data_IF_505214462510
#
_entry.id   IF_505214462510
#
_cell.length_a   1.000
_cell.length_b   1.000
_cell.length_c   1.000
_cell.angle_alpha   90.00
_cell.angle_beta   90.00
_cell.angle_gamma   90.00
#
_symmetry.space_group_name_H-M   'P 1'
#
loop_
_entity.id
_entity.type
_entity.pdbx_description
1 polymer ?
#
# COMPACT_ATOMS: atom_id res chain seq x y z
N UNK A 1 58.84 -7.38 -44.14
CA UNK A 1 57.44 -7.04 -44.65
C UNK A 1 56.15 -7.81 -43.45
N UNK A 2 55.68 -6.87 -42.94
CA UNK A 2 54.67 -7.42 -41.43
C UNK A 2 53.59 -6.77 -42.58
N UNK A 3 52.35 -8.37 -42.90
CA UNK A 3 51.21 -7.80 -43.31
C UNK A 3 50.08 -7.84 -42.25
N UNK A 4 49.64 -6.49 -42.91
CA UNK A 4 48.67 -5.33 -42.15
C UNK A 4 47.21 -6.66 -42.13
N UNK A 5 46.90 -7.13 -40.89
CA UNK A 5 45.47 -7.58 -40.94
C UNK A 5 44.04 -6.50 -40.85
N UNK A 6 43.25 -6.51 -41.47
CA UNK A 6 42.13 -5.77 -41.24
C UNK A 6 41.73 -5.90 -40.38
N UNK A 7 41.90 -5.21 -39.33
CA UNK A 7 40.54 -5.15 -37.81
C UNK A 7 38.97 -4.68 -38.66
N UNK A 8 37.96 -5.63 -38.57
CA UNK A 8 36.99 -5.49 -39.05
C UNK A 8 36.05 -5.12 -37.76
N UNK A 9 36.27 -3.72 -37.26
CA UNK A 9 35.46 -2.87 -36.74
C UNK A 9 33.83 -3.44 -36.31
N UNK A 10 33.07 -4.26 -36.15
CA UNK A 10 31.27 -4.59 -35.79
C UNK A 10 30.94 -3.40 -35.38
N UNK A 11 30.70 -2.66 -36.02
CA UNK A 11 30.13 -1.32 -35.64
C UNK A 11 28.45 -1.61 -35.61
N UNK A 12 27.33 -2.50 -34.93
CA UNK A 12 26.43 -2.97 -35.09
C UNK A 12 25.79 -3.58 -33.99
N UNK A 13 25.30 -2.44 -33.02
CA UNK A 13 24.69 -3.60 -31.92
C UNK A 13 24.37 -2.31 -30.90
N UNK A 14 24.94 -0.96 -30.48
CA UNK A 14 24.69 -0.28 -29.21
C UNK A 14 23.22 0.17 -29.34
N UNK A 15 22.64 0.34 -30.41
CA UNK A 15 20.99 1.09 -30.40
C UNK A 15 19.97 0.80 -29.66
N UNK A 16 19.65 -1.14 -29.56
CA UNK A 16 18.79 -1.58 -29.43
C UNK A 16 18.02 -2.30 -28.23
N UNK A 17 19.17 -1.85 -27.30
CA UNK A 17 18.81 -2.13 -25.35
C UNK A 17 17.22 -1.16 -25.08
N UNK A 18 17.29 -0.09 -25.20
CA UNK A 18 16.44 0.70 -24.73
C UNK A 18 15.20 0.79 -24.74
N UNK A 19 14.54 -0.14 -25.52
CA UNK A 19 13.21 -0.37 -26.33
C UNK A 19 12.73 -1.79 -26.05
N UNK A 20 13.23 -2.76 -25.30
CA UNK A 20 13.24 -3.68 -25.40
C UNK A 20 11.95 -4.18 -23.98
N UNK A 21 10.87 -4.80 -24.65
CA UNK A 21 10.05 -5.35 -23.86
C UNK A 21 10.35 -6.14 -23.02
N UNK A 22 9.81 -5.90 -21.50
CA UNK A 22 9.92 -7.06 -20.54
C UNK A 22 8.77 -8.28 -20.84
N UNK A 23 9.09 -9.43 -21.25
CA UNK A 23 8.29 -10.79 -20.96
C UNK A 23 8.43 -11.94 -20.37
N UNK A 24 7.46 -12.12 -19.40
CA UNK A 24 7.41 -13.83 -18.94
C UNK A 24 8.05 -14.89 -19.47
N UNK A 25 8.76 -15.74 -19.44
CA UNK A 25 8.84 -16.86 -20.71
C UNK A 25 9.20 -17.88 -19.78
N UNK A 26 9.12 -19.08 -20.03
CA UNK A 26 9.35 -20.46 -19.59
C UNK A 26 11.11 -20.90 -19.77
N UNK A 27 11.90 -21.23 -18.69
CA UNK A 27 13.48 -21.12 -19.20
C UNK A 27 13.61 -22.79 -18.21
N UNK A 28 13.23 -24.07 -18.89
CA UNK A 28 13.11 -24.80 -18.47
C UNK A 28 11.92 -25.29 -17.55
N UNK A 29 12.34 -25.77 -16.35
CA UNK A 29 11.05 -25.41 -15.09
C UNK A 29 10.39 -24.31 -14.43
N UNK A 30 11.34 -23.24 -14.83
CA UNK A 30 10.92 -22.13 -14.24
C UNK A 30 11.03 -20.86 -14.90
N UNK A 31 9.80 -19.98 -14.60
CA UNK A 31 9.85 -18.57 -15.13
C UNK A 31 11.04 -17.76 -15.17
N UNK A 32 11.48 -17.28 -16.62
CA UNK A 32 12.35 -16.30 -16.55
C UNK A 32 11.61 -14.70 -17.37
N UNK A 33 12.44 -14.01 -16.84
CA UNK A 33 12.43 -12.31 -17.67
C UNK A 33 13.02 -12.49 -18.64
N UNK A 34 12.48 -12.52 -20.28
CA UNK A 34 13.14 -12.21 -21.14
C UNK A 34 13.35 -10.20 -21.73
N UNK A 35 14.31 -9.85 -22.13
CA UNK A 35 14.46 -8.51 -22.59
C UNK A 35 15.24 -8.86 -23.78
N UNK A 36 14.82 -8.89 -25.13
CA UNK A 36 15.33 -8.58 -26.31
C UNK A 36 15.78 -9.76 -26.40
N UNK A 37 16.82 -10.08 -26.45
CA UNK A 37 18.21 -11.25 -26.78
C UNK A 37 18.60 -12.01 -25.15
N UNK A 38 18.43 -10.99 -24.41
CA UNK A 38 18.59 -11.34 -22.73
C UNK A 38 17.50 -12.21 -22.30
N UNK A 39 17.99 -13.34 -21.23
CA UNK A 39 16.75 -13.79 -20.53
C UNK A 39 17.39 -14.10 -18.96
N UNK A 40 16.60 -13.47 -18.55
CA UNK A 40 16.95 -13.26 -16.42
C UNK A 40 15.99 -14.58 -16.03
N UNK A 41 16.55 -14.99 -15.84
CA UNK A 41 16.01 -16.93 -15.37
C UNK A 41 15.67 -16.72 -13.80
N UNK A 42 16.31 -15.53 -12.56
CA UNK A 42 16.07 -15.64 -11.39
C UNK A 42 16.11 -13.76 -10.71
N UNK A 43 15.01 -13.12 -11.08
CA UNK A 43 15.31 -11.59 -10.80
C UNK A 43 15.14 -11.62 -9.19
N UNK A 44 14.68 -12.73 -8.30
CA UNK A 44 14.60 -12.67 -7.27
C UNK A 44 15.88 -13.32 -6.39
N UNK A 45 16.90 -13.95 -7.02
CA UNK A 45 18.59 -14.62 -6.69
C UNK A 45 17.83 -15.81 -6.31
N UNK A 46 18.04 -16.29 -5.08
CA UNK A 46 17.52 -17.67 -4.58
C UNK A 46 16.21 -17.85 -4.24
N UNK A 47 15.45 -16.81 -3.76
CA UNK A 47 14.09 -17.22 -3.60
C UNK A 47 13.60 -17.54 -4.61
N UNK A 48 12.85 -18.43 -3.89
CA UNK A 48 11.55 -19.32 -4.89
C UNK A 48 10.60 -19.14 -5.27
N UNK A 49 9.95 -18.71 -6.37
CA UNK A 49 8.97 -17.87 -6.86
C UNK A 49 8.21 -18.99 -7.74
N UNK A 50 6.71 -18.90 -7.29
CA UNK A 50 5.70 -20.13 -8.54
C UNK A 50 5.52 -19.37 -9.46
N UNK A 51 5.13 -18.13 -9.43
CA UNK A 51 5.01 -16.92 -10.74
C UNK A 51 5.41 -15.60 -10.90
N UNK A 52 5.91 -15.20 -12.01
CA UNK A 52 6.39 -13.80 -11.96
C UNK A 52 4.98 -13.24 -13.05
N UNK A 53 5.59 -11.96 -13.06
CA UNK A 53 4.71 -10.89 -14.07
C UNK A 53 5.21 -9.25 -13.67
N UNK A 54 5.51 -8.73 -15.15
CA UNK A 54 5.66 -7.72 -15.23
C UNK A 54 4.70 -7.05 -15.44
N UNK A 55 4.74 -5.78 -13.89
CA UNK A 55 3.49 -4.74 -13.30
C UNK A 55 3.37 -4.02 -14.37
N UNK A 56 4.75 -3.53 -14.73
CA UNK A 56 5.04 -2.35 -15.51
C UNK A 56 6.36 -1.73 -16.24
N UNK A 57 6.73 -0.66 -17.10
CA UNK A 57 7.77 -0.64 -17.73
C UNK A 57 7.76 1.24 -17.56
N UNK A 58 8.76 1.58 -17.18
CA UNK A 58 8.74 3.21 -17.10
C UNK A 58 9.93 4.06 -17.35
N UNK A 59 10.52 5.14 -18.47
CA UNK A 59 11.25 5.34 -18.59
C UNK A 59 11.76 6.95 -17.73
N UNK A 60 13.08 6.46 -17.24
CA UNK A 60 13.38 7.74 -16.80
C UNK A 60 14.67 8.02 -16.98
N UNK A 61 14.31 8.86 -18.18
CA UNK A 61 16.10 9.86 -18.62
C UNK A 61 16.27 8.78 -19.94
N UNK A 62 17.61 8.24 -19.74
CA UNK A 62 18.08 7.34 -20.14
C UNK A 62 17.94 5.71 -19.99
N UNK A 63 17.36 5.51 -19.21
CA UNK A 63 16.88 4.65 -18.42
C UNK A 63 15.63 3.39 -18.50
N UNK A 64 15.70 2.69 -18.43
CA UNK A 64 14.39 1.83 -18.69
C UNK A 64 14.11 0.96 -17.28
N UNK A 65 12.92 1.22 -16.43
CA UNK A 65 12.77 0.43 -15.19
C UNK A 65 11.82 -0.91 -15.82
N UNK A 66 11.52 -1.63 -15.66
CA UNK A 66 10.76 -2.74 -15.59
C UNK A 66 10.12 -3.12 -13.99
N UNK A 67 9.36 -3.39 -13.59
CA UNK A 67 8.76 -3.28 -11.96
C UNK A 67 8.16 -4.82 -12.29
N UNK A 68 8.77 -5.61 -11.58
CA UNK A 68 8.90 -7.09 -11.95
C UNK A 68 7.50 -7.33 -10.23
N UNK A 69 6.70 -8.72 -10.64
CA UNK A 69 6.27 -8.72 -9.19
C UNK A 69 6.28 -10.16 -9.27
N UNK A 70 6.78 -10.98 -8.47
CA UNK A 70 6.76 -12.26 -7.40
C UNK A 70 5.76 -12.61 -6.72
N UNK A 71 5.32 -13.88 -6.99
CA UNK A 71 4.07 -14.50 -6.23
C UNK A 71 5.01 -15.92 -5.66
N UNK A 72 4.91 -15.98 -4.30
CA UNK A 72 5.52 -16.73 -3.33
C UNK A 72 4.78 -16.88 -1.94
N UNK A 73 4.79 -18.21 -2.32
CA UNK A 73 3.84 -19.14 -1.33
C UNK A 73 2.44 -18.57 -0.95
N UNK A 74 2.19 -18.63 0.48
CA UNK A 74 1.32 -18.37 1.44
C UNK A 74 1.56 -17.03 2.40
N UNK A 75 2.96 -17.41 3.08
CA UNK A 75 3.29 -16.27 4.10
C UNK A 75 3.48 -15.29 3.40
N UNK A 76 4.06 -15.13 2.09
CA UNK A 76 4.21 -13.39 1.21
C UNK A 76 3.70 -13.57 -0.21
N UNK A 77 2.72 -13.42 -0.18
CA UNK A 77 1.92 -13.41 -1.81
C UNK A 77 2.42 -12.49 -2.80
N UNK A 78 3.35 -11.40 -2.08
CA UNK A 78 4.15 -10.55 -3.63
C UNK A 78 5.17 -10.21 -3.09
N UNK A 79 6.33 -10.00 -3.81
CA UNK A 79 7.42 -9.55 -3.59
C UNK A 79 8.19 -8.55 -5.15
N UNK A 80 8.68 -7.56 -5.06
CA UNK A 80 8.95 -7.30 -6.05
C UNK A 80 10.43 -6.66 -6.19
N UNK A 81 10.80 -6.61 -7.54
CA UNK A 81 11.79 -6.39 -7.99
C UNK A 81 12.11 -5.41 -9.57
N UNK A 82 12.87 -4.44 -9.28
CA UNK A 82 13.02 -3.19 -10.59
C UNK A 82 14.07 -4.27 -11.52
N UNK A 83 14.23 -4.50 -12.84
CA UNK A 83 15.20 -4.65 -13.50
C UNK A 83 15.47 -3.33 -14.22
N UNK A 84 16.19 -3.02 -14.12
CA UNK A 84 17.17 -1.54 -15.19
C UNK A 84 17.70 -1.83 -16.04
N UNK A 85 17.07 -1.54 -17.46
CA UNK A 85 18.19 -1.05 -18.78
C UNK A 85 18.78 -0.04 -18.91
N UNK A 86 19.24 0.21 -19.39
CA UNK A 86 20.44 1.08 -20.21
C UNK A 86 21.40 1.03 -21.78
N UNK A 87 21.04 1.91 -22.43
CA UNK A 87 21.85 1.64 -23.72
C UNK A 87 22.98 1.21 -23.55
N UNK A 88 23.20 -0.03 -24.00
CA UNK A 88 24.89 -0.64 -24.16
C UNK A 88 25.78 -1.24 -22.98
N UNK A 89 24.56 -1.45 -21.51
CA UNK A 89 24.76 -1.89 -20.35
C UNK A 89 23.84 -3.25 -20.38
N UNK A 90 24.54 -3.92 -19.37
CA UNK A 90 23.78 -5.05 -19.40
C UNK A 90 22.64 -4.97 -18.00
N UNK A 91 21.47 -5.51 -18.12
CA UNK A 91 20.44 -5.17 -17.29
C UNK A 91 21.07 -5.32 -15.67
N UNK A 92 20.54 -4.56 -14.93
CA UNK A 92 20.56 -4.94 -13.44
C UNK A 92 19.51 -4.91 -12.80
N UNK A 93 19.39 -5.58 -11.85
CA UNK A 93 18.71 -5.94 -10.90
C UNK A 93 18.50 -5.20 -9.62
N UNK A 94 17.20 -4.80 -9.11
CA UNK A 94 18.10 -3.95 -7.78
C UNK A 94 17.41 -5.48 -6.59
N UNK A 95 17.90 -5.39 -5.54
CA UNK A 95 17.33 -5.99 -4.53
C UNK A 95 15.57 -6.03 -4.61
N UNK A 96 15.35 -7.61 -3.75
CA UNK A 96 13.86 -7.91 -3.21
C UNK A 96 13.14 -6.67 -2.20
N UNK A 97 12.38 -6.43 -2.83
CA UNK A 97 11.47 -4.79 -2.13
C UNK A 97 9.99 -5.97 -1.87
N UNK A 98 9.30 -4.97 -0.50
CA UNK A 98 8.03 -5.36 -0.71
C UNK A 98 7.93 -5.30 0.54
N UNK A 99 6.47 -5.88 0.71
CA UNK A 99 5.71 -5.55 1.86
C UNK A 99 4.81 -6.84 2.24
N UNK A 100 4.65 -8.15 1.06
CA UNK A 100 3.61 -9.36 0.72
C UNK A 100 2.91 -8.84 -0.19
N UNK A 101 2.51 -7.31 -0.01
CA UNK A 101 1.08 -6.98 -0.69
C UNK A 101 1.26 -7.08 -2.10
N UNK A 102 0.02 -7.94 -2.90
CA UNK A 102 0.21 -7.56 -4.27
C UNK A 102 -0.31 -6.81 -5.12
N UNK A 103 -0.58 -5.55 -3.84
CA UNK A 103 -1.13 -4.42 -4.93
C UNK A 103 0.02 -3.12 -4.65
N UNK A 104 0.38 -3.69 -5.48
CA UNK A 104 1.44 -2.20 -5.66
C UNK A 104 1.03 -0.95 -6.82
N UNK A 105 1.52 0.48 -6.61
CA UNK A 105 1.37 1.29 -7.03
C UNK A 105 2.44 2.17 -7.57
N UNK A 106 2.60 2.02 -9.03
CA UNK A 106 3.55 2.35 -9.12
C UNK A 106 3.33 4.09 -10.06
N UNK A 107 4.23 4.79 -9.46
CA UNK A 107 4.67 6.21 -9.63
C UNK A 107 5.82 6.40 -10.53
N UNK A 108 5.20 7.06 -11.63
CA UNK A 108 6.45 7.72 -12.47
C UNK A 108 6.22 9.32 -12.04
N UNK A 109 6.61 10.21 -11.64
CA UNK A 109 6.53 12.01 -11.61
C UNK A 109 8.00 12.69 -11.36
N UNK A 110 7.72 13.87 -12.33
CA UNK A 110 8.86 14.70 -12.03
C UNK A 110 9.87 14.06 -12.03
N UNK A 111 10.37 13.01 -12.68
CA UNK A 111 11.67 12.42 -12.69
C UNK A 111 11.86 11.24 -11.70
N UNK A 112 10.68 11.47 -10.16
CA UNK A 112 11.08 10.14 -9.43
C UNK A 112 9.93 8.71 -9.66
N UNK A 113 10.36 7.71 -9.85
CA UNK A 113 10.14 6.77 -9.69
C UNK A 113 9.96 6.22 -8.35
N UNK A 114 9.01 5.80 -8.13
CA UNK A 114 7.97 5.43 -6.80
C UNK A 114 6.84 3.95 -6.74
N UNK A 115 7.12 3.06 -5.33
CA UNK A 115 6.26 2.41 -5.21
C UNK A 115 5.70 2.45 -4.93
N UNK A 116 4.23 2.72 -4.16
CA UNK A 116 3.55 2.89 -3.17
C UNK A 116 2.56 1.19 -3.23
N UNK A 117 2.89 0.79 -1.93
CA UNK A 117 2.18 -0.16 -1.34
C UNK A 117 1.29 -1.08 0.16
N UNK A 118 0.83 -1.07 0.17
CA UNK A 118 -0.01 -1.52 1.64
C UNK A 118 0.80 -2.54 2.46
N UNK A 119 1.19 -2.21 3.46
CA UNK A 119 2.38 -2.11 4.16
C UNK A 119 2.29 -4.28 5.03
N UNK A 120 1.15 -4.51 4.23
CA UNK A 120 0.66 -6.18 4.47
C UNK A 120 0.22 -7.05 3.07
N UNK A 121 0.27 -7.93 3.14
CA UNK A 121 -0.79 -9.04 2.33
C UNK A 121 -1.99 -8.68 2.56
N UNK A 122 -2.63 -8.36 3.52
CA UNK A 122 -3.87 -8.27 4.19
C UNK A 122 -4.30 -6.50 4.26
N UNK A 123 -3.26 -5.72 3.56
CA UNK A 123 -4.11 -4.46 3.06
C UNK A 123 -2.51 -3.37 4.50
N UNK A 124 -3.42 -2.64 5.11
CA UNK A 124 -2.63 -1.64 5.84
C UNK A 124 -1.93 -0.48 5.08
N UNK A 125 -1.06 0.65 5.78
CA UNK A 125 -0.44 1.70 5.13
C UNK A 125 -0.07 1.65 4.20
N UNK A 126 0.05 2.86 3.14
CA UNK A 126 0.74 2.36 2.16
C UNK A 126 2.07 2.69 2.68
N UNK A 127 3.41 1.62 2.03
CA UNK A 127 4.96 2.20 2.39
C UNK A 127 5.29 2.25 1.09
N UNK A 128 5.89 3.56 0.92
CA UNK A 128 6.39 3.89 -0.32
C UNK A 128 8.04 3.49 -0.43
N UNK A 129 8.39 2.91 -1.90
CA UNK A 129 9.51 2.74 -2.29
C UNK A 129 9.62 3.67 -3.35
N UNK A 130 10.87 4.52 -2.88
CA UNK A 130 11.91 5.30 -4.25
C UNK A 130 13.23 4.68 -4.84
N UNK A 131 12.93 4.63 -5.76
CA UNK A 131 14.15 3.99 -6.92
C UNK A 131 15.33 5.14 -6.85
N UNK A 132 16.27 5.05 -6.47
CA UNK A 132 17.19 6.06 -6.91
C UNK A 132 19.06 4.99 -6.89
N UNK A 133 19.66 5.52 -7.75
CA UNK A 133 21.26 5.14 -7.47
C UNK A 133 20.80 3.50 -7.82
N UNK A 134 20.32 2.90 -8.71
CA UNK A 134 20.16 1.90 -8.73
C UNK A 134 19.31 0.73 -7.39
N UNK A 135 18.66 1.45 -6.76
CA UNK A 135 18.35 1.29 -5.34
C UNK A 135 16.82 1.38 -5.12
N UNK A 136 15.74 0.68 -4.60
CA UNK A 136 14.86 0.63 -4.16
C UNK A 136 14.91 1.34 -2.93
N UNK A 137 14.75 2.32 -2.41
CA UNK A 137 15.05 3.06 -0.71
C UNK A 137 13.61 3.15 -0.66
N UNK A 138 13.15 2.58 0.97
CA UNK A 138 12.18 3.34 1.55
C UNK A 138 12.69 4.21 2.50
N UNK A 139 12.09 5.31 1.82
CA UNK A 139 12.43 6.81 2.50
C UNK A 139 12.60 7.03 4.26
N UNK A 140 13.35 6.59 5.35
CA UNK A 140 13.35 7.14 6.17
C UNK A 140 12.50 8.07 6.41
N UNK A 141 11.98 8.25 7.38
CA UNK A 141 10.66 9.78 7.77
C UNK A 141 12.03 10.51 8.31
N UNK A 142 11.84 11.82 6.84
CA UNK A 142 13.00 12.97 7.01
C UNK A 142 12.74 13.57 8.54
N UNK A 143 13.62 13.35 9.02
CA UNK A 143 13.93 14.47 10.13
C UNK A 143 13.57 15.81 9.61
N UNK A 144 12.70 16.48 10.03
CA UNK A 144 12.90 18.18 9.52
C UNK A 144 12.56 18.73 10.95
N UNK A 145 13.34 18.81 11.69
CA UNK A 145 13.36 19.98 12.29
C UNK A 145 13.33 21.57 11.60
N UNK A 146 12.17 22.23 11.78
CA UNK A 146 11.82 23.74 11.58
C UNK A 146 10.06 23.52 11.73
N UNK A 147 9.86 24.28 12.72
CA UNK A 147 8.59 25.31 13.15
C UNK A 147 7.81 24.66 12.63
N UNK A 148 7.07 24.19 13.40
CA UNK A 148 4.95 24.84 14.16
C UNK A 148 4.54 24.22 12.59
N UNK A 149 4.08 23.41 12.78
CA UNK A 149 2.67 22.54 13.42
C UNK A 149 2.66 21.11 13.63
N UNK A 150 2.26 20.67 14.60
CA UNK A 150 2.18 19.29 15.15
C UNK A 150 1.03 18.30 14.03
N UNK A 151 0.80 18.19 13.04
CA UNK A 151 0.26 16.87 12.78
C UNK A 151 0.30 15.49 13.31
N UNK A 152 -0.45 14.77 13.61
CA UNK A 152 -0.29 13.36 14.21
C UNK A 152 0.14 12.06 13.03
N UNK A 153 1.33 11.60 13.21
CA UNK A 153 1.59 10.60 12.83
C UNK A 153 0.48 9.51 12.64
N UNK A 154 0.67 9.57 11.95
CA UNK A 154 -1.20 8.27 11.22
C UNK A 154 -0.99 7.34 11.65
N UNK A 155 -1.42 6.74 12.94
CA UNK A 155 -1.15 5.08 13.61
C UNK A 155 -1.84 4.52 12.55
N UNK A 156 -0.81 2.89 12.25
CA UNK A 156 -1.74 2.44 10.96
C UNK A 156 -3.21 2.04 10.77
N UNK A 157 -3.31 2.29 9.74
CA UNK A 157 -4.74 1.38 9.65
C UNK A 157 -4.74 0.23 10.00
N UNK A 158 -5.96 0.07 10.87
CA UNK A 158 -6.09 -1.02 11.73
C UNK A 158 -5.84 -2.15 11.15
N UNK A 159 -5.68 -3.26 11.12
CA UNK A 159 -5.54 -4.34 10.23
C UNK A 159 -6.96 -5.29 11.16
N UNK A 160 -8.37 -4.86 10.17
CA UNK A 160 -9.43 -5.66 11.20
C UNK A 160 -9.55 -6.85 11.72
N UNK A 161 -8.94 -6.70 12.67
CA UNK A 161 -8.71 -8.31 13.29
C UNK A 161 -9.97 -8.74 13.90
N UNK A 162 -10.53 -9.28 13.59
CA UNK A 162 -12.10 -10.50 14.17
C UNK A 162 -11.20 -10.38 15.69
N UNK A 163 -12.82 -10.18 16.30
CA UNK A 163 -12.73 -10.55 17.88
C UNK A 163 -11.97 -11.96 17.96
N UNK A 164 -11.89 -13.05 17.55
CA UNK A 164 -10.93 -13.96 18.02
C UNK A 164 -9.67 -13.98 17.57
N UNK A 165 -9.16 -13.14 16.90
CA UNK A 165 -8.05 -13.09 16.82
C UNK A 165 -7.31 -12.20 17.13
N UNK A 166 -7.78 -11.94 18.62
CA UNK A 166 -6.62 -11.06 19.52
C UNK A 166 -7.13 -11.95 20.80
N UNK A 167 -6.19 -11.76 21.67
CA UNK A 167 -6.87 -12.28 23.77
C UNK A 167 -8.06 -11.14 23.88
N UNK A 168 -8.07 -11.25 24.66
CA UNK A 168 -9.51 -10.35 25.93
C UNK A 168 -8.39 -9.27 25.93
N UNK A 169 -7.31 -9.45 26.57
CA UNK A 169 -6.54 -8.67 27.28
C UNK A 169 -5.72 -7.59 26.36
N UNK A 170 -5.52 -7.99 25.50
CA UNK A 170 -4.93 -7.34 24.22
C UNK A 170 -5.82 -6.34 23.46
N UNK A 171 -7.38 -6.77 23.21
CA UNK A 171 -8.77 -5.86 23.17
C UNK A 171 -8.78 -4.83 24.22
N UNK A 172 -8.58 -4.61 25.60
CA UNK A 172 -8.77 -3.91 26.99
C UNK A 172 -7.92 -3.04 26.79
N UNK A 173 -6.17 -3.56 26.20
CA UNK A 173 -5.56 -2.49 26.14
C UNK A 173 -5.99 -1.84 25.31
N UNK A 174 -6.10 -2.64 23.86
CA UNK A 174 -6.19 -1.13 22.50
C UNK A 174 -7.59 -0.08 22.65
N UNK A 175 -8.33 -0.67 23.71
CA UNK A 175 -9.96 0.01 23.68
C UNK A 175 -9.36 1.27 24.97
N UNK A 176 -8.69 1.13 25.83
CA UNK A 176 -8.34 1.92 26.75
C UNK A 176 -7.47 3.02 26.21
N UNK A 177 -6.46 2.69 25.50
CA UNK A 177 -5.62 3.41 24.43
C UNK A 177 -6.17 4.44 23.71
N UNK A 178 -7.24 3.61 22.84
CA UNK A 178 -8.36 4.32 22.03
C UNK A 178 -9.30 5.86 22.92
N UNK A 179 -10.02 5.05 23.93
CA UNK A 179 -10.62 6.14 24.73
C UNK A 179 -9.51 7.36 25.56
N UNK A 180 -8.82 6.71 25.58
CA UNK A 180 -7.87 8.35 26.56
C UNK A 180 -6.90 8.95 25.44
N UNK A 181 -6.73 8.39 23.89
CA UNK A 181 -6.69 9.07 23.03
C UNK A 181 -7.49 9.89 21.92
N UNK A 182 -8.30 9.42 22.18
CA UNK A 182 -9.88 10.06 21.24
C UNK A 182 -9.91 11.59 21.68
N UNK A 183 -9.96 12.11 20.36
CA UNK A 183 -9.55 13.47 20.38
C UNK A 183 -10.88 14.55 21.02
N UNK A 184 -10.30 15.24 22.19
CA UNK A 184 -11.59 15.61 22.59
C UNK A 184 -12.78 16.59 21.97
N UNK A 185 -11.89 16.79 20.20
CA UNK A 185 -12.66 17.70 19.45
C UNK A 185 -13.93 16.98 18.96
N UNK A 186 -13.89 15.47 18.83
CA UNK A 186 -14.55 14.34 18.15
C UNK A 186 -15.83 13.99 19.53
N UNK A 187 -15.33 14.15 20.30
CA UNK A 187 -16.13 14.10 21.54
C UNK A 187 -17.82 14.88 21.60
N UNK A 188 -17.80 15.84 20.92
CA UNK A 188 -19.06 16.82 20.35
C UNK A 188 -18.99 17.32 19.04
N UNK A 189 -20.41 17.40 18.74
CA UNK A 189 -20.81 17.48 17.58
C UNK A 189 -20.54 18.88 17.63
N UNK A 190 -20.57 20.47 17.99
CA UNK A 190 -20.33 21.08 18.05
C UNK A 190 -18.53 21.58 18.25
N UNK A 191 -17.81 20.90 18.64
CA UNK A 191 -16.39 21.20 18.59
C UNK A 191 -15.58 20.49 16.89
N UNK A 192 -16.33 19.47 16.88
CA UNK A 192 -16.50 18.86 15.48
C UNK A 192 -16.86 19.27 14.44
N UNK A 193 -17.68 20.48 14.45
CA UNK A 193 -17.66 21.38 12.94
C UNK A 193 -16.29 22.30 12.92
N UNK A 194 -15.59 22.35 13.81
CA UNK A 194 -14.03 23.09 13.86
C UNK A 194 -13.59 22.53 13.09
N UNK A 195 -13.16 21.09 12.90
CA UNK A 195 -12.53 19.85 12.49
C UNK A 195 -12.69 20.24 11.40
N UNK A 196 -11.26 19.89 10.70
CA UNK A 196 -11.52 19.56 8.90
C UNK A 196 -10.96 18.07 9.19
N UNK A 197 -11.83 17.40 8.44
CA UNK A 197 -10.93 15.61 8.35
C UNK A 197 -11.43 15.29 6.56
N UNK A 198 -10.13 15.14 6.53
CA UNK A 198 -10.08 14.55 4.84
C UNK A 198 -10.81 12.92 4.47
N UNK A 199 -10.75 13.15 3.33
CA UNK A 199 -11.84 11.84 2.51
C UNK A 199 -10.66 10.44 3.19
N UNK A 200 -9.53 10.85 3.21
CA UNK A 200 -8.45 9.38 3.39
C UNK A 200 -8.68 9.62 4.69
N UNK A 201 -8.48 10.21 5.83
CA UNK A 201 -8.25 10.23 7.39
C UNK A 201 -9.85 9.86 7.63
N UNK A 202 -11.22 10.47 7.22
CA UNK A 202 -12.53 9.87 7.40
C UNK A 202 -12.76 7.92 7.80
N UNK A 203 -12.09 7.96 6.57
CA UNK A 203 -12.24 6.51 5.63
C UNK A 203 -10.96 5.61 7.06
N UNK A 204 -10.46 6.38 7.32
CA UNK A 204 -9.59 5.06 8.05
C UNK A 204 -10.18 4.83 9.39
N UNK A 205 -10.54 6.44 10.02
CA UNK A 205 -11.12 6.69 11.22
C UNK A 205 -12.24 5.60 11.54
N UNK A 206 -13.11 5.95 10.71
CA UNK A 206 -14.54 4.59 10.58
C UNK A 206 -14.15 3.41 10.06
N UNK A 207 -13.14 3.10 9.09
CA UNK A 207 -13.01 1.53 9.59
C UNK A 207 -12.45 1.14 10.89
N UNK A 208 -11.58 1.69 11.82
CA UNK A 208 -10.86 1.50 12.93
C UNK A 208 -11.71 1.79 13.83
N UNK A 209 -12.75 2.49 14.22
CA UNK A 209 -14.30 2.60 14.65
C UNK A 209 -14.81 1.03 14.50
N UNK A 210 -15.25 0.73 13.19
CA UNK A 210 -16.14 -0.10 12.47
C UNK A 210 -15.48 -1.67 13.54
N UNK A 211 -14.01 -1.96 13.06
CA UNK A 211 -13.11 -3.00 13.48
C UNK A 211 -13.27 -3.44 15.11
N UNK A 212 -12.74 -2.05 15.71
CA UNK A 212 -13.04 -1.76 16.95
C UNK A 212 -14.45 -2.29 17.73
N UNK A 213 -15.05 -1.57 17.39
CA UNK A 213 -16.97 -1.80 17.70
C UNK A 213 -16.90 -3.61 17.57
N UNK A 214 -16.31 -4.56 16.53
CA UNK A 214 -16.89 -5.61 16.43
C UNK A 214 -16.27 -7.01 17.42
N UNK A 215 -15.48 -6.06 18.88
CA UNK A 215 -15.21 -6.53 19.45
C UNK A 215 -15.99 -6.36 20.43
N UNK A 216 -16.52 -7.81 21.39
CA UNK A 216 -17.34 -7.92 22.74
C UNK A 216 -17.21 -6.76 23.60
N UNK A 217 -15.69 -6.02 23.92
CA UNK A 217 -15.47 -4.92 24.93
C UNK A 217 -15.91 -3.70 24.35
N UNK A 218 -15.64 -3.36 22.78
CA UNK A 218 -15.98 -2.36 22.10
C UNK A 218 -17.14 -2.15 21.59
N UNK A 219 -17.87 -3.20 21.43
CA UNK A 219 -19.41 -3.12 20.62
C UNK A 219 -19.71 -2.01 21.47
N UNK A 220 -20.11 -1.77 22.64
CA UNK A 220 -21.23 -0.55 22.89
C UNK A 220 -20.37 0.86 23.02
N UNK A 221 -18.94 1.02 23.38
CA UNK A 221 -18.21 1.97 23.84
C UNK A 221 -17.62 2.81 22.33
N UNK A 222 -17.14 1.65 21.08
CA UNK A 222 -17.24 2.43 20.73
C UNK A 222 -18.15 3.45 19.60
N UNK A 223 -19.18 2.95 19.12
CA UNK A 223 -20.47 3.58 18.86
C UNK A 223 -20.95 4.63 19.92
N UNK A 224 -21.01 4.71 21.04
CA UNK A 224 -21.44 5.62 21.93
C UNK A 224 -20.09 6.45 21.32
N UNK A 225 -18.64 6.63 21.85
CA UNK A 225 -17.94 7.88 21.33
C UNK A 225 -17.91 8.38 19.78
N UNK A 226 -18.25 7.10 18.80
CA UNK A 226 -18.57 8.05 17.24
C UNK A 226 -19.95 8.32 17.05
N UNK A 227 -20.86 8.27 18.02
CA UNK A 227 -22.35 9.23 17.75
C UNK A 227 -22.04 10.53 17.43
N UNK A 228 -20.89 11.52 17.91
CA UNK A 228 -21.19 13.02 17.71
C UNK A 228 -20.42 12.90 15.79
N UNK A 229 -19.68 12.19 15.67
CA UNK A 229 -19.05 12.13 14.21
C UNK A 229 -20.79 11.73 12.88
N UNK A 230 -21.30 10.73 13.76
CA UNK A 230 -22.71 10.49 12.77
C UNK A 230 -23.50 11.31 12.58
N UNK A 231 -23.73 12.17 13.90
CA UNK A 231 -24.76 13.15 14.25
C UNK A 231 -24.41 14.90 13.10
N UNK A 232 -22.92 14.65 13.51
CA UNK A 232 -22.48 16.09 12.39
C UNK A 232 -22.78 16.41 11.15
N UNK A 233 -23.52 17.25 10.40
CA UNK A 233 -24.03 17.90 9.69
C UNK A 233 -22.63 18.00 8.56
N UNK A 234 -21.84 18.43 8.71
CA UNK A 234 -20.88 18.53 8.14
C UNK A 234 -20.21 17.39 7.58
N UNK A 235 -19.99 16.10 8.51
CA UNK A 235 -19.28 14.68 8.23
C UNK A 235 -20.05 13.51 8.46
N UNK A 236 -20.98 13.66 8.53
CA UNK A 236 -22.06 12.43 8.97
C UNK A 236 -22.44 11.85 7.52
N UNK A 237 -22.22 12.83 6.22
CA UNK A 237 -22.58 12.20 5.23
C UNK A 237 -21.27 11.13 4.10
N UNK A 238 -19.78 12.24 4.85
CA UNK A 238 -18.75 11.44 4.17
C UNK A 238 -18.64 9.79 5.09
N UNK A 239 -19.20 10.32 6.45
CA UNK A 239 -18.46 9.03 7.32
C UNK A 239 -19.44 8.28 6.53
N UNK A 240 -20.60 8.03 6.23
CA UNK A 240 -21.47 6.88 5.79
C UNK A 240 -20.83 6.80 4.32
N UNK A 241 -20.48 7.77 3.76
CA UNK A 241 -20.40 7.31 2.16
C UNK A 241 -18.53 6.37 2.27
N UNK A 242 -17.86 6.79 3.28
CA UNK A 242 -16.29 5.84 3.67
C UNK A 242 -16.91 4.87 4.04
N UNK A 243 -17.75 3.99 4.77
CA UNK A 243 -18.40 2.89 5.46
C UNK A 243 -18.82 2.06 4.27
N UNK A 244 -19.70 2.95 3.44
CA UNK A 244 -20.14 2.25 2.19
C UNK A 244 -19.46 2.09 0.98
N UNK A 245 -18.70 2.83 0.95
CA UNK A 245 -16.89 2.44 -0.26
C UNK A 245 -16.44 1.22 0.47
N UNK A 246 -16.46 0.75 1.87
CA UNK A 246 -15.45 -0.50 2.25
C UNK A 246 -16.18 -1.24 2.29
N UNK A 247 -17.67 -1.38 1.34
CA UNK A 247 -18.32 -2.46 1.53
C UNK A 247 -18.88 -2.55 0.08
N UNK A 248 -18.71 -1.85 -0.41
CA UNK A 248 -18.39 -1.96 -2.33
C UNK A 248 -17.00 -2.44 -3.00
N UNK A 249 -16.25 -2.21 -2.17
CA UNK A 249 -14.96 -2.43 -2.73
C UNK A 249 -14.58 -3.78 -2.92
N UNK A 250 -14.06 -4.58 -4.50
CA UNK A 250 -14.33 -6.07 -4.64
C UNK A 250 -12.98 -6.32 -3.96
N UNK A 251 -12.02 -5.83 -3.53
CA UNK A 251 -11.04 -5.96 -3.28
C UNK A 251 -10.60 -6.56 -1.25
N UNK A 252 -11.99 -5.73 -1.11
CA UNK A 252 -11.87 -5.73 0.64
C UNK A 252 -12.52 -6.59 1.09
N UNK A 253 -11.61 -7.48 2.05
CA UNK A 253 -12.26 -8.44 2.66
C UNK A 253 -13.37 -9.00 2.87
N UNK A 254 -14.04 -10.06 3.10
CA UNK A 254 -15.42 -10.05 3.66
C UNK A 254 -15.47 -9.77 5.06
N UNK A 255 -14.32 -10.22 6.10
CA UNK A 255 -14.77 -9.65 7.55
C UNK A 255 -15.03 -8.12 7.57
N UNK A 256 -13.93 -7.61 6.90
CA UNK A 256 -14.35 -6.14 7.13
C UNK A 256 -15.20 -5.56 6.16
N UNK A 257 -16.07 -5.93 5.47
CA UNK A 257 -17.32 -5.84 4.24
C UNK A 257 -17.90 -5.65 5.84
N UNK A 258 -18.19 -7.18 6.15
CA UNK A 258 -19.37 -7.38 7.07
C UNK A 258 -19.51 -6.31 8.80
N UNK A 259 -18.24 -6.30 9.53
CA UNK A 259 -18.31 -5.37 10.52
C UNK A 259 -18.30 -3.91 9.93
N UNK A 260 -18.20 -3.42 8.40
CA UNK A 260 -18.25 -2.13 7.99
C UNK A 260 -20.55 -2.07 7.98
N UNK A 261 -20.81 -2.58 7.71
CA UNK A 261 -22.36 -3.07 7.41
C UNK A 261 -22.81 -2.86 8.93
N UNK A 262 -21.94 -3.37 9.90
CA UNK A 262 -22.93 -4.01 10.88
C UNK A 262 -23.10 -2.46 11.98
N UNK A 263 -21.46 -2.27 11.72
CA UNK A 263 -21.02 -0.69 12.27
C UNK A 263 -22.05 0.32 11.87
N UNK A 264 -22.09 0.77 10.28
CA UNK A 264 -23.06 1.29 9.61
C UNK A 264 -24.18 1.22 9.93
N UNK A 265 -25.25 0.43 10.10
CA UNK A 265 -26.52 -0.21 10.80
C UNK A 265 -26.72 0.27 12.35
N UNK A 266 -25.65 0.23 13.33
CA UNK A 266 -25.35 0.60 14.70
C UNK A 266 -25.68 2.14 14.95
N UNK A 267 -25.11 2.34 13.95
CA UNK A 267 -24.54 4.18 13.48
C UNK A 267 -26.00 4.65 12.94
N UNK A 268 -26.49 4.15 12.25
CA UNK A 268 -27.98 4.57 11.32
C UNK A 268 -29.14 4.37 12.95
N UNK A 269 -29.32 3.82 13.45
CA UNK A 269 -30.19 2.84 14.43
C UNK A 269 -29.55 4.34 15.64
N UNK A 270 -28.52 4.63 16.06
CA UNK A 270 -28.26 5.63 17.40
C UNK A 270 -28.57 6.78 16.96
N UNK A 271 -28.42 6.96 15.43
CA UNK A 271 -28.87 8.47 15.16
C UNK A 271 -30.32 8.74 15.33
N UNK A 272 -31.12 7.80 15.17
CA UNK A 272 -32.78 7.24 14.87
C UNK A 272 -33.24 7.69 15.98
N UNK A 273 -32.48 7.16 17.02
CA UNK A 273 -33.45 7.06 18.59
C UNK A 273 -33.23 8.16 19.12
N UNK A 274 -32.19 9.35 18.70
CA UNK A 274 -32.03 10.84 19.77
C UNK A 274 -31.65 11.75 18.62
N UNK A 275 -32.76 12.21 17.77
CA UNK A 275 -32.06 13.12 16.20
C UNK A 275 -31.72 14.34 16.86
N UNK A 276 -30.69 15.02 15.97
CA UNK A 276 -30.50 15.76 16.47
C UNK A 276 -31.30 17.52 16.50
N UNK A 277 -31.34 17.82 17.74
CA UNK A 277 -32.52 19.27 17.57
C UNK A 277 -32.02 20.09 16.42
#
# INVERSE_FOLDING_TARGET
MLLAAPLLLSAGGAAHAADQKAVVVSAGSEQAIKLGKTVISRPFGAELVDHLSVVGSYTLRDTRLHLIRAKAGSECPARYAVIVTRPGQEPQITESFGTCSAAARPQLRRGVFTVAMPASASGGPLVRYQYANGRMHRPAAALTQGAGSIGPTAPAASACKSANAIDAANQARALDAFERDWPKAYRRTGTLKRVDLGQSELRRLVTDLACMSSWPIGERRVPELATPLFRSQRHRGAAFAALESIQRDPDTDANLKAVARSFSAEMRYRIALDPPL
#
